data_IF_381894511035
#
_entry.id   IF_381894511035
#
_cell.length_a   1.000
_cell.length_b   1.000
_cell.length_c   1.000
_cell.angle_alpha   90.00
_cell.angle_beta   90.00
_cell.angle_gamma   90.00
#
_symmetry.space_group_name_H-M   'P 1'
#
loop_
_entity.id
_entity.type
_entity.pdbx_description
1 polymer ?
#
# COMPACT_ATOMS: atom_id res chain seq x y z
N UNK A 1 -60.18 13.78 27.57
CA UNK A 1 -58.42 13.78 27.09
C UNK A 1 -58.28 15.04 27.48
N UNK A 2 -58.07 15.23 29.27
CA UNK A 2 -57.59 16.35 29.73
C UNK A 2 -56.83 15.59 31.24
N UNK A 3 -56.94 14.62 31.38
CA UNK A 3 -56.06 14.15 32.37
C UNK A 3 -54.63 13.44 32.21
N UNK A 4 -54.20 12.84 31.08
CA UNK A 4 -53.48 12.26 30.67
C UNK A 4 -52.22 13.22 30.08
N UNK A 5 -52.08 14.69 30.27
CA UNK A 5 -51.15 16.06 29.67
C UNK A 5 -50.29 16.45 30.93
N UNK A 6 -51.87 15.74 31.88
CA UNK A 6 -51.05 16.73 33.48
C UNK A 6 -49.83 16.18 34.21
N UNK A 7 -49.85 14.49 34.06
CA UNK A 7 -48.99 13.56 34.35
C UNK A 7 -47.70 13.28 33.80
N UNK A 8 -47.33 14.35 32.51
CA UNK A 8 -46.10 14.26 31.41
C UNK A 8 -45.75 15.95 31.61
N UNK A 9 -46.47 16.73 31.97
CA UNK A 9 -45.72 17.49 32.71
C UNK A 9 -45.26 17.84 34.11
N UNK A 10 -45.80 17.14 35.40
CA UNK A 10 -45.15 17.11 36.54
C UNK A 10 -43.82 16.15 36.45
N UNK A 11 -44.23 14.95 35.57
CA UNK A 11 -42.35 14.03 35.39
C UNK A 11 -41.22 15.28 34.64
N UNK A 12 -41.98 15.78 33.72
CA UNK A 12 -40.20 16.60 33.41
C UNK A 12 -39.82 17.51 33.98
N UNK A 13 -40.47 18.19 34.96
CA UNK A 13 -40.64 18.88 36.14
C UNK A 13 -39.21 18.29 37.22
N UNK A 14 -39.97 17.43 37.82
CA UNK A 14 -38.80 16.67 38.44
C UNK A 14 -37.36 16.25 37.89
N UNK A 15 -37.15 15.66 36.84
CA UNK A 15 -35.67 15.69 36.36
C UNK A 15 -35.09 16.71 35.98
N UNK A 16 -35.84 18.07 35.46
CA UNK A 16 -34.42 18.97 35.57
C UNK A 16 -34.15 19.61 36.62
N UNK A 17 -34.83 19.73 37.58
CA UNK A 17 -35.01 20.35 38.86
C UNK A 17 -34.34 19.92 40.14
N UNK A 18 -34.25 18.85 40.30
CA UNK A 18 -33.68 18.17 41.45
C UNK A 18 -32.12 17.29 40.98
N UNK A 19 -31.84 17.49 39.78
CA UNK A 19 -30.48 16.68 39.53
C UNK A 19 -29.07 17.61 39.21
N UNK A 20 -29.16 18.81 39.41
CA UNK A 20 -27.46 19.43 39.93
C UNK A 20 -27.53 19.92 41.33
N UNK A 21 -26.53 19.39 42.55
CA UNK A 21 -26.07 19.73 43.49
C UNK A 21 -26.45 18.71 44.15
N UNK A 22 -25.78 17.61 44.23
CA UNK A 22 -25.45 16.55 45.46
C UNK A 22 -23.66 16.47 45.35
N UNK A 23 -22.90 17.42 45.63
CA UNK A 23 -21.60 17.58 45.71
C UNK A 23 -20.88 18.35 45.36
N UNK A 24 -20.86 19.71 46.55
CA UNK A 24 -20.19 20.94 45.78
C UNK A 24 -18.85 20.99 46.81
N UNK A 25 -17.77 21.94 46.26
CA UNK A 25 -17.11 22.76 46.89
C UNK A 25 -16.21 23.39 46.38
N UNK A 26 -16.20 24.89 45.75
CA UNK A 26 -14.96 25.96 46.15
C UNK A 26 -14.78 26.49 47.01
N UNK A 27 -14.36 27.48 47.26
CA UNK A 27 -13.13 28.38 46.32
C UNK A 27 -11.80 28.52 47.53
N UNK A 28 -10.66 28.88 46.68
CA UNK A 28 -9.82 29.52 46.88
C UNK A 28 -9.32 31.02 45.92
N UNK A 29 -9.53 31.76 46.07
CA UNK A 29 -8.88 33.05 44.71
C UNK A 29 -7.72 33.05 45.60
N UNK A 30 -6.72 33.47 45.19
CA UNK A 30 -5.16 33.79 45.26
C UNK A 30 -4.17 32.37 44.78
N UNK A 31 -3.35 32.57 43.80
CA UNK A 31 -2.00 31.86 43.73
C UNK A 31 -1.65 30.54 43.49
N UNK A 32 -1.87 30.15 42.15
CA UNK A 32 -0.90 29.30 41.68
C UNK A 32 -1.36 28.52 39.77
N UNK A 33 -0.88 29.14 38.98
CA UNK A 33 -1.21 28.43 37.95
C UNK A 33 -0.76 26.49 37.70
N UNK A 34 -1.97 25.91 38.67
CA UNK A 34 -1.83 24.48 38.79
C UNK A 34 -2.03 24.20 37.02
N UNK A 35 -1.01 24.34 35.85
CA UNK A 35 -1.29 23.12 34.58
C UNK A 35 -1.41 21.84 35.39
N UNK A 36 -2.63 21.14 34.81
CA UNK A 36 -2.38 19.51 35.22
C UNK A 36 -1.53 19.75 33.34
N UNK A 37 -0.65 19.36 33.66
CA UNK A 37 -0.01 18.30 32.33
C UNK A 37 -0.48 17.07 32.84
N UNK A 38 -1.74 16.53 31.88
CA UNK A 38 -1.75 14.84 31.30
C UNK A 38 -0.53 14.84 31.40
N UNK A 39 0.05 14.10 32.17
CA UNK A 39 0.92 13.09 31.80
C UNK A 39 0.29 12.15 30.50
N UNK A 40 0.70 12.12 29.73
CA UNK A 40 0.91 11.58 28.08
C UNK A 40 0.77 9.88 28.91
N UNK A 41 -0.36 9.24 29.08
CA UNK A 41 0.21 7.94 29.40
C UNK A 41 1.11 7.20 28.11
N UNK A 42 2.74 7.11 28.42
CA UNK A 42 3.67 7.07 27.36
C UNK A 42 2.94 6.38 26.36
N UNK A 43 3.00 6.57 25.36
CA UNK A 43 2.19 5.58 24.44
C UNK A 43 3.37 4.77 23.95
N UNK A 44 3.38 3.59 23.61
CA UNK A 44 4.64 2.76 23.73
C UNK A 44 4.93 3.53 21.96
N UNK A 45 6.35 3.78 22.54
CA UNK A 45 7.38 4.75 21.65
C UNK A 45 8.00 3.24 20.99
N UNK A 46 7.59 2.77 19.63
CA UNK A 46 7.91 1.68 18.74
C UNK A 46 9.74 2.36 18.35
N UNK A 47 10.38 1.32 18.45
CA UNK A 47 11.86 1.51 18.62
C UNK A 47 12.48 1.96 16.99
N UNK A 48 11.81 2.63 16.51
CA UNK A 48 11.96 3.06 15.42
C UNK A 48 12.00 5.15 15.27
N UNK A 49 11.60 5.37 15.98
CA UNK A 49 11.59 6.97 16.19
C UNK A 49 12.81 7.20 16.00
N UNK A 50 13.12 8.20 14.81
CA UNK A 50 14.24 8.70 13.79
C UNK A 50 14.57 9.13 15.15
N UNK A 51 15.47 9.37 15.92
CA UNK A 51 15.66 10.88 16.96
C UNK A 51 16.21 12.55 15.62
N UNK A 52 15.06 13.15 16.13
CA UNK A 52 15.95 14.30 14.85
C UNK A 52 17.58 15.01 15.10
N UNK A 53 18.27 15.59 14.28
CA UNK A 53 19.66 16.08 14.61
C UNK A 53 19.80 17.24 15.75
N UNK A 54 18.33 17.71 16.04
CA UNK A 54 17.92 18.56 17.47
C UNK A 54 18.02 17.95 18.65
N UNK A 55 17.34 17.11 18.53
CA UNK A 55 17.39 15.93 20.22
C UNK A 55 18.81 15.55 20.18
N UNK A 56 19.90 15.29 19.33
CA UNK A 56 21.19 14.87 19.44
C UNK A 56 22.08 15.46 20.06
N UNK A 57 21.50 16.85 20.20
CA UNK A 57 22.78 18.39 20.32
C UNK A 57 22.04 18.72 21.72
N UNK A 58 20.78 18.10 22.32
CA UNK A 58 20.57 18.01 23.83
C UNK A 58 20.88 17.29 24.68
N UNK A 59 22.08 16.43 24.57
CA UNK A 59 22.77 15.99 25.34
C UNK A 59 22.45 14.74 25.85
N UNK A 60 21.42 13.93 25.56
CA UNK A 60 21.01 12.91 26.46
C UNK A 60 21.55 11.37 25.80
N UNK A 61 22.82 11.45 26.41
CA UNK A 61 23.61 10.14 26.09
C UNK A 61 23.04 8.75 26.93
N UNK A 62 22.18 8.29 26.10
CA UNK A 62 22.62 6.89 26.25
C UNK A 62 22.83 5.92 24.85
N UNK A 63 23.76 5.87 24.15
CA UNK A 63 24.08 5.37 23.37
C UNK A 63 25.08 3.95 23.48
N UNK A 64 24.33 2.87 23.56
CA UNK A 64 24.82 1.10 23.58
C UNK A 64 25.83 1.25 22.26
N UNK A 65 27.23 1.15 22.66
CA UNK A 65 27.52 1.11 21.36
C UNK A 65 27.51 -0.27 20.24
N UNK A 66 26.82 -0.82 20.56
CA UNK A 66 26.33 -1.90 19.62
C UNK A 66 25.36 -1.54 18.99
N UNK A 67 24.68 -0.26 19.26
CA UNK A 67 23.81 0.23 18.23
C UNK A 67 24.14 1.23 17.31
N UNK A 68 25.20 1.67 17.80
CA UNK A 68 26.36 2.57 16.65
C UNK A 68 26.93 1.96 15.56
N UNK A 69 27.14 0.49 15.50
CA UNK A 69 28.11 -0.04 15.00
C UNK A 69 27.05 -0.93 13.92
N UNK A 70 25.76 -1.38 14.46
CA UNK A 70 24.45 -1.28 13.66
C UNK A 70 23.63 0.15 12.61
N UNK A 71 23.99 0.73 13.80
CA UNK A 71 23.69 1.91 12.52
C UNK A 71 24.58 2.03 11.37
N UNK A 72 25.42 2.30 11.58
CA UNK A 72 26.49 2.29 10.38
C UNK A 72 26.64 1.23 9.60
N UNK A 73 26.36 0.17 10.12
CA UNK A 73 26.62 -1.16 8.84
C UNK A 73 24.84 -0.86 8.01
N UNK A 74 24.22 -0.09 8.94
CA UNK A 74 22.58 -0.40 8.39
C UNK A 74 23.07 0.77 7.35
N UNK A 75 23.74 1.88 7.21
CA UNK A 75 23.81 3.11 6.41
C UNK A 75 24.99 3.10 5.27
N UNK A 76 25.83 1.48 5.47
CA UNK A 76 26.35 1.31 4.58
C UNK A 76 25.79 0.12 3.56
N UNK A 77 24.66 -0.62 3.95
CA UNK A 77 23.64 -1.55 3.11
C UNK A 77 22.88 -0.28 2.63
N UNK A 78 22.04 0.53 3.45
CA UNK A 78 21.41 1.55 2.29
C UNK A 78 22.26 2.66 1.89
N UNK A 79 23.34 2.17 1.18
CA UNK A 79 24.30 3.42 0.85
C UNK A 79 24.53 2.18 -1.16
N UNK A 80 24.66 0.91 -0.61
CA UNK A 80 24.99 0.06 -1.99
C UNK A 80 23.64 -0.29 -2.06
N UNK A 81 22.22 -0.22 -1.69
CA UNK A 81 20.86 -0.67 -1.86
C UNK A 81 20.66 0.85 -2.76
N UNK A 82 20.81 1.87 -2.52
CA UNK A 82 20.66 3.01 -3.40
C UNK A 82 21.76 3.35 -4.57
N UNK A 83 23.21 2.78 -4.72
CA UNK A 83 23.55 2.78 -6.16
C UNK A 83 22.70 1.52 -6.74
N UNK A 84 22.87 0.00 -6.33
CA UNK A 84 22.03 -0.55 -6.67
C UNK A 84 20.70 -0.07 -7.19
N UNK A 85 19.66 0.80 -6.93
CA UNK A 85 19.05 1.23 -7.15
C UNK A 85 19.16 2.24 -8.68
N UNK A 86 20.17 3.66 -8.10
CA UNK A 86 20.54 3.54 -9.09
C UNK A 86 20.95 2.92 -10.58
N UNK A 87 21.43 1.83 -10.38
CA UNK A 87 21.92 1.69 -11.51
C UNK A 87 21.29 0.87 -12.50
N UNK A 88 19.89 -0.09 -11.75
CA UNK A 88 18.50 0.05 -11.86
C UNK A 88 17.97 0.77 -13.18
N UNK A 89 17.85 2.21 -12.50
CA UNK A 89 17.28 3.01 -13.03
C UNK A 89 17.97 3.27 -13.94
N UNK A 90 19.11 2.62 -14.74
CA UNK A 90 19.21 2.74 -15.86
C UNK A 90 19.27 2.40 -17.07
N UNK A 91 19.22 0.82 -16.31
CA UNK A 91 18.79 -0.34 -17.15
C UNK A 91 17.04 -0.05 -17.64
N UNK A 92 16.65 -0.20 -18.94
CA UNK A 92 15.17 -0.62 -19.27
C UNK A 92 14.26 -1.95 -18.57
N UNK A 93 14.22 -1.62 -17.44
CA UNK A 93 13.86 -2.86 -16.90
C UNK A 93 11.96 -3.17 -17.18
N UNK A 94 11.81 -1.74 -18.37
CA UNK A 94 10.21 -1.52 -18.87
C UNK A 94 9.88 -3.53 -19.29
N UNK A 95 10.89 -3.93 -19.83
CA UNK A 95 10.23 -4.69 -20.63
C UNK A 95 10.50 -6.52 -20.17
N UNK A 96 10.35 -6.79 -18.89
CA UNK A 96 10.29 -8.17 -17.92
C UNK A 96 8.92 -8.30 -18.23
N UNK A 97 7.83 -7.95 -19.17
CA UNK A 97 7.26 -8.72 -19.38
C UNK A 97 6.94 -9.59 -20.70
N UNK A 98 8.62 -10.42 -21.07
CA UNK A 98 8.64 -11.38 -21.66
C UNK A 98 9.49 -12.49 -21.28
N UNK A 99 10.08 -12.52 -19.75
CA UNK A 99 10.51 -14.04 -19.00
C UNK A 99 9.46 -15.03 -19.34
N UNK A 100 9.52 -15.86 -19.77
CA UNK A 100 8.71 -16.95 -20.04
C UNK A 100 8.34 -17.86 -18.37
N UNK A 101 7.65 -17.96 -17.82
CA UNK A 101 7.25 -18.79 -16.50
C UNK A 101 7.93 -19.69 -16.63
N UNK A 102 9.34 -19.71 -15.54
CA UNK A 102 10.31 -21.05 -15.46
C UNK A 102 9.24 -21.86 -15.14
N UNK A 103 9.44 -23.21 -15.55
CA UNK A 103 8.89 -24.69 -15.77
C UNK A 103 9.40 -24.95 -14.69
N UNK A 104 8.61 -25.83 -13.62
CA UNK A 104 9.24 -25.92 -12.12
C UNK A 104 10.37 -26.74 -12.12
N UNK A 105 11.61 -25.92 -11.52
CA UNK A 105 12.76 -26.79 -11.47
C UNK A 105 12.34 -27.18 -9.87
N UNK A 106 12.63 -28.36 -10.12
CA UNK A 106 12.62 -28.64 -8.37
C UNK A 106 13.83 -28.49 -7.75
N UNK A 107 14.25 -27.33 -7.63
CA UNK A 107 15.46 -26.73 -6.79
C UNK A 107 15.73 -27.17 -5.47
N UNK A 108 16.99 -28.22 -5.47
CA UNK A 108 17.45 -28.59 -4.18
C UNK A 108 17.40 -27.70 -3.22
N UNK A 109 17.39 -27.83 -1.72
CA UNK A 109 17.31 -26.73 -0.70
C UNK A 109 17.70 -25.57 -0.64
N UNK A 110 18.81 -25.34 -1.38
CA UNK A 110 19.38 -23.83 -1.36
C UNK A 110 19.29 -22.62 -1.87
N UNK A 111 17.87 -22.57 -2.17
CA UNK A 111 17.27 -21.07 -2.63
C UNK A 111 16.79 -20.78 -1.64
N UNK A 112 16.88 -20.32 -0.27
CA UNK A 112 16.68 -20.23 0.63
C UNK A 112 16.67 -18.82 0.83
N UNK A 113 17.95 -18.67 0.31
CA UNK A 113 18.73 -17.20 0.21
C UNK A 113 18.22 -16.10 -0.43
N UNK A 114 17.33 -16.32 -1.18
CA UNK A 114 16.72 -15.18 -1.67
C UNK A 114 15.34 -14.44 -0.86
N UNK A 115 15.16 -14.89 0.45
CA UNK A 115 14.10 -14.46 0.82
C UNK A 115 15.14 -13.12 1.85
N UNK A 116 16.69 -13.09 1.83
CA UNK A 116 16.94 -11.91 2.53
C UNK A 116 16.71 -10.27 1.63
N UNK A 117 17.08 -10.96 0.21
CA UNK A 117 16.70 -9.33 -0.54
C UNK A 117 15.19 -8.48 -0.21
N UNK A 118 14.53 -8.97 0.46
CA UNK A 118 13.49 -8.29 0.83
C UNK A 118 13.30 -7.66 2.47
N UNK A 119 14.36 -8.15 3.74
CA UNK A 119 14.45 -7.69 4.56
C UNK A 119 13.43 -8.62 5.28
N UNK A 120 12.90 -9.43 5.49
CA UNK A 120 11.91 -10.06 5.69
C UNK A 120 12.13 -10.62 7.18
N UNK A 121 13.14 -11.74 6.80
CA UNK A 121 14.15 -11.94 8.19
C UNK A 121 14.04 -10.91 9.15
N UNK A 122 15.15 -9.79 8.74
CA UNK A 122 14.83 -9.00 9.57
C UNK A 122 14.22 -7.99 10.38
N UNK A 123 12.43 -8.12 9.50
CA UNK A 123 11.54 -7.81 10.00
C UNK A 123 10.79 -8.93 11.02
N UNK A 124 11.25 -10.06 10.97
CA UNK A 124 10.70 -10.97 11.64
C UNK A 124 11.33 -10.84 12.98
N UNK A 125 12.75 -10.69 13.02
CA UNK A 125 13.82 -10.71 14.14
C UNK A 125 13.51 -9.63 14.95
N UNK A 126 12.86 -8.36 14.14
CA UNK A 126 12.60 -7.43 15.03
C UNK A 126 11.42 -7.45 15.68
N UNK A 127 10.27 -7.90 15.23
CA UNK A 127 8.82 -8.28 15.86
C UNK A 127 9.15 -8.87 17.36
N UNK A 128 9.73 -10.09 16.68
CA UNK A 128 10.46 -10.95 18.24
C UNK A 128 11.09 -10.31 19.32
N UNK A 129 12.09 -9.61 18.67
CA UNK A 129 13.06 -8.74 19.88
C UNK A 129 12.17 -7.55 20.66
N UNK A 130 11.16 -7.67 19.89
CA UNK A 130 9.89 -6.69 21.01
C UNK A 130 8.57 -7.70 21.44
N UNK A 131 8.86 -8.88 21.30
CA UNK A 131 7.94 -9.80 21.88
C UNK A 131 6.65 -9.96 20.77
N UNK A 132 6.36 -9.19 19.71
CA UNK A 132 5.28 -9.32 18.76
C UNK A 132 5.54 -10.23 17.60
N UNK A 133 4.47 -11.25 17.04
CA UNK A 133 4.42 -11.60 15.78
C UNK A 133 4.31 -11.18 14.53
N UNK A 134 4.85 -11.65 13.92
CA UNK A 134 4.12 -11.03 12.10
C UNK A 134 2.96 -10.96 12.25
N UNK A 135 2.76 -9.86 11.46
CA UNK A 135 1.03 -10.04 11.31
C UNK A 135 0.17 -10.99 10.14
N UNK A 136 -0.99 -11.15 10.81
CA UNK A 136 -2.15 -12.26 10.28
C UNK A 136 -2.59 -12.15 8.90
N UNK A 137 -2.91 -12.82 8.65
CA UNK A 137 -4.15 -12.59 7.52
C UNK A 137 -5.23 -12.16 7.47
N UNK A 138 -5.40 -11.11 6.78
CA UNK A 138 -6.81 -10.42 7.11
C UNK A 138 -8.25 -11.01 6.01
N UNK A 139 -9.48 -10.99 6.48
CA UNK A 139 -10.39 -10.87 5.63
C UNK A 139 -11.21 -9.89 5.38
N UNK A 140 -12.06 -9.65 4.15
CA UNK A 140 -12.43 -8.34 4.07
C UNK A 140 -13.10 -8.27 2.21
N UNK A 141 -14.00 -7.81 1.45
CA UNK A 141 -14.40 -7.68 0.40
C UNK A 141 -13.68 -6.42 0.31
N UNK A 142 -13.16 -6.66 -1.46
CA UNK A 142 -12.79 -4.94 -2.48
C UNK A 142 -14.19 -4.52 -2.65
N UNK A 143 -14.28 -3.27 -2.72
CA UNK A 143 -15.18 -2.34 -3.52
C UNK A 143 -15.56 -3.42 -4.87
N UNK A 144 -16.17 -2.96 -5.97
CA UNK A 144 -16.38 -3.00 -7.13
C UNK A 144 -15.53 -1.79 -8.16
N UNK A 145 -15.78 -2.83 -9.49
CA UNK A 145 -14.72 -2.51 -10.70
C UNK A 145 -15.83 -2.70 -11.78
N UNK A 146 -15.55 -1.38 -12.97
CA UNK A 146 -16.77 -0.98 -13.70
C UNK A 146 -16.88 -2.38 -14.84
N UNK A 147 -15.96 -2.75 -15.16
CA UNK A 147 -16.03 -3.95 -16.21
C UNK A 147 -15.75 -2.95 -17.45
N UNK A 148 -15.25 -1.62 -17.67
CA UNK A 148 -15.66 -1.01 -18.93
C UNK A 148 -15.35 -1.75 -19.86
N UNK A 149 -15.88 -1.43 -21.67
CA UNK A 149 -15.33 -1.90 -22.73
C UNK A 149 -15.06 -1.23 -23.36
N UNK A 150 -13.88 -0.89 -23.90
CA UNK A 150 -13.19 0.04 -25.34
C UNK A 150 -12.46 -0.59 -26.22
N UNK A 151 -12.04 0.09 -27.37
CA UNK A 151 -11.59 -0.62 -28.98
C UNK A 151 -12.66 -1.16 -29.33
N UNK A 152 -13.56 -1.25 -29.18
CA UNK A 152 -14.95 -1.37 -30.15
C UNK A 152 -15.64 -2.72 -29.32
N UNK A 153 -15.14 -3.09 -28.39
CA UNK A 153 -15.79 -4.18 -27.61
C UNK A 153 -14.06 -5.33 -27.49
N UNK A 154 -12.81 -5.32 -27.85
CA UNK A 154 -11.47 -5.90 -27.67
C UNK A 154 -10.77 -5.84 -26.31
N UNK A 155 -11.40 -4.70 -26.04
CA UNK A 155 -10.76 -4.26 -24.84
C UNK A 155 -11.59 -4.40 -23.50
N UNK A 156 -11.39 -5.56 -22.51
CA UNK A 156 -12.30 -5.16 -21.31
C UNK A 156 -11.19 -4.44 -19.80
N UNK A 157 -12.02 -3.70 -19.48
CA UNK A 157 -11.60 -2.79 -18.22
C UNK A 157 -11.80 -3.41 -16.63
N UNK A 158 -11.09 -3.75 -15.47
CA UNK A 158 -10.73 -3.78 -14.13
C UNK A 158 -11.94 -4.44 -14.12
N UNK A 159 -12.16 -5.13 -13.67
CA UNK A 159 -13.50 -6.76 -13.10
C UNK A 159 -13.22 -6.65 -11.47
N UNK A 160 -14.51 -6.88 -10.56
CA UNK A 160 -14.25 -7.16 -9.40
C UNK A 160 -13.55 -8.69 -8.89
N UNK A 161 -13.80 -9.42 -9.88
CA UNK A 161 -12.38 -10.51 -9.91
C UNK A 161 -10.81 -10.13 -10.25
N UNK A 162 -10.67 -9.28 -10.84
CA UNK A 162 -8.89 -8.78 -10.99
C UNK A 162 -8.92 -8.21 -9.73
N UNK A 163 -9.71 -7.22 -9.15
CA UNK A 163 -9.27 -6.32 -7.64
C UNK A 163 -9.46 -7.34 -6.68
N UNK A 164 -10.44 -8.29 -6.79
CA UNK A 164 -10.18 -9.37 -5.88
C UNK A 164 -8.96 -10.51 -5.12
N UNK A 165 -8.77 -10.75 -6.58
CA UNK A 165 -7.36 -11.69 -6.98
C UNK A 165 -5.84 -11.08 -6.66
N UNK A 166 -5.63 -9.27 -7.39
CA UNK A 166 -4.94 -8.55 -6.39
C UNK A 166 -4.89 -8.42 -5.05
N UNK A 167 -6.23 -7.82 -4.53
CA UNK A 167 -6.07 -7.78 -3.21
C UNK A 167 -6.28 -8.71 -2.15
N UNK A 168 -6.04 -9.68 -2.55
CA UNK A 168 -5.82 -11.74 -1.40
C UNK A 168 -4.36 -11.54 -1.49
N UNK A 169 -3.98 -11.69 -3.15
CA UNK A 169 -2.19 -11.89 -3.33
C UNK A 169 -1.20 -10.61 -2.69
N UNK A 170 -1.86 -9.46 -2.73
CA UNK A 170 -1.14 -8.33 -2.15
C UNK A 170 -0.94 -8.71 -0.71
N UNK A 171 -2.58 -8.40 0.12
CA UNK A 171 -2.10 -8.54 1.59
C UNK A 171 -1.43 -9.96 1.96
N UNK A 172 -1.56 -11.36 0.83
CA UNK A 172 -0.60 -12.68 1.33
C UNK A 172 0.79 -12.20 1.04
N UNK A 173 1.59 -11.66 0.09
CA UNK A 173 2.76 -11.15 0.01
C UNK A 173 3.00 -10.12 0.94
N UNK A 174 2.20 -9.37 1.67
CA UNK A 174 2.47 -8.41 2.75
C UNK A 174 2.94 -9.54 3.89
N UNK A 175 1.87 -9.92 4.46
CA UNK A 175 1.68 -10.86 5.71
C UNK A 175 2.94 -11.79 5.86
N UNK A 176 3.19 -12.79 4.41
CA UNK A 176 4.39 -13.45 4.50
C UNK A 176 5.67 -12.85 4.43
N UNK A 177 5.84 -11.48 4.59
CA UNK A 177 7.31 -11.00 4.58
C UNK A 177 7.06 -10.06 5.84
N UNK A 178 6.34 -10.18 6.92
CA UNK A 178 6.33 -9.61 8.11
C UNK A 178 5.23 -8.44 8.00
N UNK A 179 5.14 -7.53 7.02
CA UNK A 179 4.37 -6.15 6.53
C UNK A 179 2.93 -6.28 7.15
N UNK A 180 2.47 -5.40 7.69
CA UNK A 180 1.12 -4.84 7.79
C UNK A 180 -0.14 -4.76 6.79
N UNK A 181 -0.48 -5.90 6.79
CA UNK A 181 -1.67 -6.01 5.43
C UNK A 181 -2.74 -4.03 5.78
N UNK A 182 -3.12 -4.05 4.26
CA UNK A 182 -3.68 -2.77 4.22
C UNK A 182 -5.28 -3.07 4.20
N UNK A 183 -6.24 -2.77 4.93
CA UNK A 183 -7.70 -3.05 5.15
C UNK A 183 -8.05 -3.51 3.64
N UNK A 184 -8.88 -4.58 3.45
CA UNK A 184 -9.24 -5.22 2.52
C UNK A 184 -10.00 -3.95 0.83
N UNK A 185 -10.85 -3.28 2.34
CA UNK A 185 -11.48 -2.24 1.66
C UNK A 185 -11.10 -0.78 1.29
N UNK A 186 -9.78 -1.23 1.14
CA UNK A 186 -8.88 0.12 0.68
C UNK A 186 -8.12 -0.07 -0.41
N UNK A 187 -8.56 -1.35 -0.76
CA UNK A 187 -8.05 -1.92 -2.37
C UNK A 187 -8.99 -1.29 -2.90
N UNK A 188 -8.90 -0.42 -4.16
CA UNK A 188 -9.45 0.23 -4.39
C UNK A 188 -9.39 0.06 -6.24
N UNK A 189 -10.05 0.20 -6.66
CA UNK A 189 -10.36 0.45 -8.35
C UNK A 189 -10.02 2.05 -8.72
N UNK A 190 -9.04 2.62 -9.65
CA UNK A 190 -8.80 3.94 -9.92
C UNK A 190 -9.32 4.06 -10.83
N UNK A 191 -9.92 4.67 -12.06
CA UNK A 191 -10.13 4.94 -13.25
C UNK A 191 -9.81 5.78 -13.76
N UNK A 192 -8.62 6.03 -13.31
CA UNK A 192 -6.99 7.44 -14.29
C UNK A 192 -6.48 6.41 -14.85
N UNK A 193 -6.27 5.84 -13.55
CA UNK A 193 -5.21 4.47 -14.11
C UNK A 193 -5.79 3.52 -15.33
N UNK A 194 -6.75 3.06 -15.27
CA UNK A 194 -7.49 2.54 -16.01
C UNK A 194 -7.77 2.86 -17.67
N UNK A 195 -7.84 4.15 -18.10
CA UNK A 195 -7.90 5.00 -18.71
C UNK A 195 -6.30 5.21 -19.70
N UNK A 196 -5.46 5.07 -18.63
CA UNK A 196 -3.79 5.24 -19.16
C UNK A 196 -3.77 3.44 -19.76
N UNK A 197 -3.86 2.54 -19.20
CA UNK A 197 -3.79 1.06 -19.40
C UNK A 197 -4.96 1.35 -21.00
N UNK A 198 -6.07 1.37 -21.01
CA UNK A 198 -6.92 1.13 -22.48
C UNK A 198 -6.20 2.22 -23.16
N UNK A 199 -5.99 3.21 -22.76
CA UNK A 199 -4.65 3.78 -24.37
C UNK A 199 -3.52 3.17 -24.52
N UNK A 200 -3.08 2.42 -23.43
CA UNK A 200 -2.30 1.50 -24.35
C UNK A 200 -2.77 0.57 -24.93
N UNK A 201 -3.42 0.06 -24.67
CA UNK A 201 -4.34 -1.26 -25.38
C UNK A 201 -4.94 -0.57 -26.43
N UNK A 202 -5.01 0.20 -26.94
CA UNK A 202 -5.73 1.10 -28.46
C UNK A 202 -4.47 1.11 -29.10
N UNK A 203 -3.20 1.50 -28.94
CA UNK A 203 -2.38 1.58 -29.93
C UNK A 203 -2.31 0.44 -30.54
N UNK A 204 -2.85 0.74 -32.12
CA UNK A 204 -2.64 0.11 -33.52
C UNK A 204 -1.19 -0.48 -33.90
N UNK A 205 -0.76 -1.09 -33.27
CA UNK A 205 0.48 -2.25 -33.40
C UNK A 205 0.13 -3.18 -33.00
N UNK A 206 1.06 -4.20 -34.10
CA UNK A 206 1.31 -5.35 -33.58
C UNK A 206 1.80 -6.33 -32.42
N UNK A 207 2.88 -4.86 -32.30
CA UNK A 207 3.25 -5.10 -31.13
C UNK A 207 3.30 -5.09 -29.85
N UNK A 208 3.32 -5.38 -28.67
CA UNK A 208 2.44 -5.19 -27.40
C UNK A 208 3.14 -4.23 -26.79
N UNK A 209 4.26 -4.05 -27.02
CA UNK A 209 5.29 -3.52 -26.08
C UNK A 209 5.31 -1.70 -26.69
N UNK A 210 4.63 -1.48 -27.82
CA UNK A 210 4.27 -0.20 -28.66
C UNK A 210 3.24 0.44 -27.35
N UNK A 211 3.26 1.81 -27.29
CA UNK A 211 2.78 2.79 -26.53
C UNK A 211 3.29 2.21 -24.80
N UNK A 212 3.78 0.70 -24.93
CA UNK A 212 3.84 0.37 -22.67
C UNK A 212 4.65 1.51 -22.50
N UNK A 213 4.39 1.40 -20.99
CA UNK A 213 5.40 2.60 -20.56
C UNK A 213 4.73 3.67 -19.71
N UNK A 214 5.44 4.25 -18.68
CA UNK A 214 4.92 5.14 -17.81
C UNK A 214 4.89 6.49 -18.32
N UNK A 215 4.06 7.78 -18.25
CA UNK A 215 3.79 9.13 -18.70
C UNK A 215 4.90 9.44 -19.53
N UNK A 216 4.80 9.73 -20.74
CA UNK A 216 6.14 9.87 -21.66
C UNK A 216 6.06 9.03 -22.77
N UNK A 217 5.31 7.55 -22.83
CA UNK A 217 5.12 7.01 -23.79
C UNK A 217 4.87 7.61 -24.96
N UNK A 218 5.01 7.22 -26.07
CA UNK A 218 3.97 7.53 -27.70
C UNK A 218 3.56 6.63 -28.31
N UNK A 219 2.08 6.43 -28.16
CA UNK A 219 1.58 5.59 -29.58
C UNK A 219 2.35 5.62 -30.92
N UNK A 220 2.20 4.30 -31.52
CA UNK A 220 1.93 4.76 -32.90
C UNK A 220 1.21 5.22 -33.98
N UNK A 221 0.44 5.26 -33.46
CA UNK A 221 -0.89 6.21 -34.57
C UNK A 221 -0.80 8.15 -33.65
N UNK A 222 0.21 8.15 -33.08
CA UNK A 222 0.36 9.62 -31.98
C UNK A 222 -0.81 10.11 -31.36
N UNK A 223 -1.94 9.59 -31.04
CA UNK A 223 -2.61 9.86 -29.93
C UNK A 223 -2.43 10.52 -28.73
N UNK A 224 -2.55 11.49 -27.97
CA UNK A 224 -2.21 11.90 -26.59
C UNK A 224 -2.61 11.24 -26.17
N UNK A 225 -1.28 11.38 -24.76
CA UNK A 225 -1.40 10.38 -23.59
C UNK A 225 -2.41 10.93 -22.52
N UNK A 226 -3.15 9.95 -22.48
CA UNK A 226 -4.25 10.13 -20.85
C UNK A 226 -4.17 9.36 -19.86
N UNK A 227 -4.65 9.48 -18.83
CA UNK A 227 -5.06 9.21 -17.73
C UNK A 227 -4.22 9.34 -16.66
N UNK A 228 -3.57 8.27 -15.39
CA UNK A 228 -2.52 8.47 -14.74
C UNK A 228 -1.55 7.09 -14.31
N UNK A 229 -0.30 7.53 -13.74
CA UNK A 229 0.90 6.23 -13.87
C UNK A 229 0.27 5.79 -12.61
N UNK A 230 1.26 4.49 -12.51
CA UNK A 230 1.18 3.89 -11.84
C UNK A 230 2.47 2.81 -11.54
N UNK A 231 3.19 1.43 -10.59
CA UNK A 231 3.83 0.76 -11.11
C UNK A 231 3.05 -0.22 -12.19
N UNK A 232 3.41 -0.08 -13.53
CA UNK A 232 3.25 -1.19 -14.36
C UNK A 232 3.74 -2.65 -14.52
N UNK A 233 2.93 -3.83 -15.05
CA UNK A 233 2.96 -5.08 -15.09
C UNK A 233 1.81 -5.47 -16.01
N UNK A 234 2.81 -6.83 -16.54
CA UNK A 234 1.59 -7.62 -17.50
C UNK A 234 2.53 -8.43 -18.48
N UNK A 235 1.21 -9.22 -19.38
CA UNK A 235 1.41 -10.11 -20.30
C UNK A 235 0.63 -11.57 -20.65
N UNK A 236 0.81 -11.82 -20.97
CA UNK A 236 -0.09 -13.29 -21.44
C UNK A 236 -0.21 -14.14 -20.30
N UNK A 237 -1.42 -14.41 -20.12
CA UNK A 237 -1.68 -15.34 -19.15
C UNK A 237 -1.77 -14.76 -17.48
N UNK A 238 -1.49 -13.31 -17.54
CA UNK A 238 -1.48 -12.92 -16.35
C UNK A 238 -2.67 -12.28 -15.64
N UNK A 239 -2.64 -12.50 -14.24
CA UNK A 239 -4.09 -11.86 -13.35
C UNK A 239 -3.75 -11.12 -12.41
N UNK A 240 -4.62 -9.96 -11.68
CA UNK A 240 -4.51 -9.20 -10.60
C UNK A 240 -3.43 -10.06 -9.77
N UNK A 241 -3.93 -11.53 -9.54
CA UNK A 241 -2.81 -12.04 -8.35
C UNK A 241 -1.40 -12.18 -9.03
N UNK A 242 -0.99 -12.35 -10.78
CA UNK A 242 0.36 -12.77 -10.73
C UNK A 242 0.70 -11.51 -10.76
N UNK A 243 0.45 -10.18 -11.46
CA UNK A 243 0.98 -8.62 -11.08
C UNK A 243 1.38 -8.48 -9.68
N UNK A 244 0.88 -9.01 -8.99
CA UNK A 244 1.29 -8.86 -7.36
C UNK A 244 2.75 -9.34 -7.31
N UNK A 245 2.99 -10.68 -7.42
CA UNK A 245 3.93 -10.89 -7.29
C UNK A 245 4.93 -10.15 -8.40
N UNK A 246 4.85 -10.15 -9.45
CA UNK A 246 6.00 -9.54 -10.38
C UNK A 246 6.18 -8.41 -9.85
N UNK A 247 5.30 -7.60 -9.15
CA UNK A 247 5.77 -6.21 -8.51
C UNK A 247 6.54 -6.55 -7.18
N UNK A 248 5.88 -7.48 -6.19
CA UNK A 248 6.60 -7.89 -5.19
C UNK A 248 8.82 -7.99 -5.52
N UNK A 249 8.78 -9.04 -6.68
CA UNK A 249 9.92 -9.35 -7.11
C UNK A 249 10.54 -8.76 -8.13
N UNK A 250 10.09 -7.21 -8.29
CA UNK A 250 11.13 -6.69 -9.08
C UNK A 250 11.16 -5.19 -7.44
N UNK A 251 12.75 -4.77 -7.15
CA UNK A 251 13.35 -4.01 -5.92
C UNK A 251 12.43 -2.58 -6.29
N UNK A 252 12.43 -1.90 -7.10
CA UNK A 252 11.72 -0.61 -7.70
C UNK A 252 10.12 -0.55 -7.31
N UNK A 253 9.34 -1.71 -8.26
CA UNK A 253 8.13 -1.67 -7.88
C UNK A 253 8.03 -2.28 -6.46
N UNK A 254 8.68 -3.24 -5.98
CA UNK A 254 8.44 -3.45 -4.59
C UNK A 254 8.19 -1.89 -3.28
N UNK A 255 9.34 -1.59 -3.55
CA UNK A 255 9.85 -0.14 -2.87
C UNK A 255 8.59 0.67 -3.01
N UNK A 256 7.82 1.17 -4.16
CA UNK A 256 7.60 1.90 -4.28
C UNK A 256 5.63 1.59 -3.97
N UNK A 257 5.42 0.23 -4.50
CA UNK A 257 4.05 -0.20 -4.01
C UNK A 257 3.84 -1.32 -2.55
N UNK A 258 4.99 -1.41 -2.62
CA UNK A 258 4.45 -2.16 -0.98
C UNK A 258 5.21 -1.37 0.23
N UNK A 259 6.11 -0.34 0.05
CA UNK A 259 6.56 0.33 1.06
C UNK A 259 7.40 -0.49 2.27
N UNK A 260 7.82 -1.54 2.08
CA UNK A 260 8.06 -2.07 3.03
C UNK A 260 8.96 -1.97 4.49
N UNK A 261 9.51 -0.56 4.00
CA UNK A 261 10.62 0.51 5.55
C UNK A 261 9.34 1.45 5.96
N UNK A 262 7.66 1.49 5.13
CA UNK A 262 7.29 2.30 6.18
C UNK A 262 6.80 1.96 6.98
N UNK A 263 6.99 2.59 8.63
CA UNK A 263 6.33 2.52 9.41
C UNK A 263 5.35 2.78 10.38
N UNK A 264 4.79 3.65 9.39
CA UNK A 264 3.07 4.40 9.56
C UNK A 264 1.86 3.19 9.45
N UNK A 265 0.80 3.46 10.45
CA UNK A 265 -0.21 2.63 10.40
C UNK A 265 -0.45 2.44 8.64
N UNK A 266 -1.23 1.09 8.43
CA UNK A 266 -1.99 0.96 7.30
C UNK A 266 -3.17 1.03 7.36
N UNK A 267 -3.89 1.77 8.00
CA UNK A 267 -5.32 1.81 7.85
C UNK A 267 -5.86 3.10 7.29
N UNK A 268 -4.92 4.37 7.00
CA UNK A 268 -5.26 5.21 6.35
C UNK A 268 -4.75 4.63 4.74
N UNK A 269 -4.01 3.95 4.45
CA UNK A 269 -3.60 3.53 3.18
C UNK A 269 -4.81 3.61 2.12
N UNK A 270 -4.35 3.80 0.96
CA UNK A 270 -5.51 3.03 -0.11
C UNK A 270 -4.51 2.81 -1.17
N UNK A 271 -4.91 1.59 -1.52
CA UNK A 271 -4.01 0.79 -2.69
C UNK A 271 -4.60 1.20 -3.60
N UNK A 272 -4.70 1.49 -4.83
CA UNK A 272 -5.09 1.98 -6.06
C UNK A 272 -4.93 0.73 -7.53
N UNK A 273 -5.63 0.51 -8.05
CA UNK A 273 -5.82 -0.57 -8.81
C UNK A 273 -6.03 -1.03 -10.16
N UNK A 274 -5.61 -0.57 -11.19
CA UNK A 274 -6.02 -0.72 -12.71
C UNK A 274 -5.75 -2.02 -13.43
N UNK A 275 -6.73 -2.90 -14.36
CA UNK A 275 -6.07 -3.54 -15.29
C UNK A 275 -7.17 -3.64 -16.56
N UNK A 276 -6.68 -4.00 -17.30
CA UNK A 276 -7.39 -3.85 -19.14
C UNK A 276 -6.78 -5.66 -19.31
N UNK A 277 -7.53 -5.81 -20.27
CA UNK A 277 -7.77 -7.42 -20.92
C UNK A 277 -7.18 -7.11 -22.36
N UNK A 278 -7.36 -7.58 -23.25
CA UNK A 278 -6.82 -7.51 -24.68
C UNK A 278 -6.31 -6.09 -25.39
N UNK A 279 -6.39 -6.14 -26.32
CA UNK A 279 -5.85 -4.84 -27.03
C UNK A 279 -5.98 -5.02 -28.65
N UNK A 280 -6.09 -3.86 -29.35
CA UNK A 280 -6.00 -3.23 -30.55
C UNK A 280 -4.66 -3.76 -31.99
N UNK A 281 -4.61 -4.43 -32.61
CA UNK A 281 -3.46 -4.08 -33.60
C UNK A 281 -4.27 -4.46 -34.49
N UNK A 282 -3.10 -4.19 -35.78
CA UNK A 282 -3.25 -3.70 -37.17
C UNK A 282 -3.94 -5.54 -37.87
N UNK A 283 -2.99 -6.28 -37.90
CA UNK A 283 -3.20 -7.34 -38.19
C UNK A 283 -3.59 -8.17 -37.55
N UNK A 284 -2.93 -8.34 -35.71
CA UNK A 284 -3.59 -9.11 -35.10
C UNK A 284 -4.65 -8.75 -33.36
N UNK A 285 -5.75 -8.58 -33.31
CA UNK A 285 -5.65 -8.18 -31.90
C UNK A 285 -5.08 -9.21 -30.63
N UNK A 286 -4.60 -8.60 -29.50
CA UNK A 286 -4.39 -8.94 -28.40
C UNK A 286 -5.34 -9.68 -28.10
N UNK A 287 -5.02 -11.50 -27.65
CA UNK A 287 -5.99 -12.32 -26.79
C UNK A 287 -6.56 -11.22 -25.60
N UNK A 288 -7.80 -11.21 -25.07
CA UNK A 288 -8.62 -11.73 -23.75
C UNK A 288 -7.30 -11.76 -22.26
N UNK A 289 -6.59 -13.08 -22.89
CA UNK A 289 -5.28 -13.79 -21.90
C UNK A 289 -4.23 -12.30 -21.43
N UNK A 290 -4.26 -11.40 -22.79
CA UNK A 290 -3.17 -10.55 -22.19
C UNK A 290 -3.76 -9.39 -21.69
N UNK A 291 -3.13 -9.49 -20.65
CA UNK A 291 -3.75 -8.44 -19.44
C UNK A 291 -2.25 -6.92 -19.45
N UNK A 292 -2.95 -5.83 -19.09
CA UNK A 292 -2.19 -4.42 -18.72
C UNK A 292 -2.71 -4.81 -17.23
N UNK A 293 -1.88 -4.20 -16.25
CA UNK A 293 -2.27 -3.32 -15.14
C UNK A 293 -1.38 -2.44 -14.19
N UNK A 294 -2.19 -1.75 -13.24
CA UNK A 294 -1.38 -1.00 -12.85
C UNK A 294 -1.87 -0.75 -11.38
N UNK A 295 -0.46 -0.44 -10.25
CA UNK A 295 -0.88 0.23 -9.06
C UNK A 295 -0.09 0.99 -8.63
N UNK A 296 -0.88 1.72 -7.55
CA UNK A 296 -0.12 2.88 -7.04
C UNK A 296 -0.72 2.87 -5.28
N UNK A 297 0.58 2.96 -4.60
CA UNK A 297 0.41 3.59 -3.35
C UNK A 297 -0.36 4.71 -2.96
N UNK A 298 -0.82 5.07 -2.08
CA UNK A 298 -2.02 6.46 -1.57
C UNK A 298 -2.53 6.31 -0.56
N UNK A 299 -3.04 7.60 -0.31
CA UNK A 299 -3.74 8.14 1.19
C UNK A 299 -5.10 7.91 0.33
N UNK A 300 -6.37 7.23 1.86
CA UNK A 300 -7.15 7.76 1.51
C UNK A 300 -7.62 8.77 2.46
#
# INVERSE_FOLDING_TARGET
MKRSAIVVAIFSAVLTLVLPFVGGSGPSLFAAPASATAREAAQPIFATHVVDADELEAGRTVIDVATADRLATQIADDAELRAERQAELTVDTEHLAQRPVPVPVVVPEQQAQQQDASGASDRRAAAEAVGMSCPGSIGGVTGGAPARSAGGGLITGTTAGDLAAFASQYNAIRVANCLQPVPVENIRYDGCMEDRLIWMAEDPSDDPLSAWGHIGSARSDGAPSVGCDGNLAGGNGDTGASVAGKWWDSAAHRASLYKPDYAGATAGVCIYFAATHGGVGTSVNEPASFVRAAARWGGC
#
